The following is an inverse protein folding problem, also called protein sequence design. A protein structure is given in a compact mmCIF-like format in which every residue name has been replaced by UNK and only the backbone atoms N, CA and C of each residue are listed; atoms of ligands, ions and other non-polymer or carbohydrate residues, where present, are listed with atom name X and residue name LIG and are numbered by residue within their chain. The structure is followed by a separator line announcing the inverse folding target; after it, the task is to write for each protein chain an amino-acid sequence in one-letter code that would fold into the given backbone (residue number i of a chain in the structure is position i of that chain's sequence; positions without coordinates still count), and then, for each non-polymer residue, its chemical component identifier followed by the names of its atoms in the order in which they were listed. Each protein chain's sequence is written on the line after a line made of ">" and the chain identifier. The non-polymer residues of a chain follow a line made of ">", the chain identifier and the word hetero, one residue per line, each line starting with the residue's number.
data_IF_214372620454
#
_entry.id   IF_214372620454
#
_cell.length_a   1.000
_cell.length_b   1.000
_cell.length_c   1.000
_cell.angle_alpha   90.00
_cell.angle_beta   90.00
_cell.angle_gamma   90.00
#
_symmetry.space_group_name_H-M   'P 1'
#
loop_
_entity.id
_entity.type
_entity.pdbx_description
1 polymer ?
#
# COMPACT_ATOMS: atom_id res chain seq x y z
N UNK A 1 -4.30 3.90 -7.83
CA UNK A 1 -2.86 4.17 -8.26
C UNK A 1 -2.29 3.57 -9.06
N UNK A 2 -2.43 2.04 -8.32
CA UNK A 2 -1.47 0.96 -9.47
C UNK A 2 -1.81 0.62 -10.80
N UNK A 3 -3.07 0.90 -11.01
CA UNK A 3 -3.21 0.95 -12.93
C UNK A 3 -2.70 2.30 -13.57
N UNK A 4 -2.61 2.72 -13.01
CA UNK A 4 -2.14 4.33 -13.77
C UNK A 4 -1.04 4.37 -13.76
N UNK A 5 -0.23 3.71 -12.60
CA UNK A 5 1.37 3.60 -12.55
C UNK A 5 1.74 2.64 -13.72
N UNK A 6 1.51 1.57 -13.42
CA UNK A 6 2.16 0.22 -14.29
C UNK A 6 2.07 1.16 -15.97
N UNK A 7 0.39 1.61 -16.32
CA UNK A 7 0.54 2.15 -17.81
C UNK A 7 1.40 3.34 -17.97
N UNK A 8 1.26 4.18 -17.15
CA UNK A 8 2.37 5.19 -17.03
C UNK A 8 3.74 4.83 -17.48
N UNK A 9 4.11 3.91 -16.63
CA UNK A 9 5.94 3.03 -17.22
C UNK A 9 5.50 2.75 -18.56
N UNK A 10 4.47 2.51 -19.01
CA UNK A 10 4.81 1.57 -20.21
C UNK A 10 4.96 2.99 -21.14
N UNK A 11 3.71 3.67 -20.91
CA UNK A 11 3.75 5.30 -22.00
C UNK A 11 4.91 6.14 -21.91
N UNK A 12 4.97 6.16 -20.60
CA UNK A 12 6.22 7.14 -20.39
C UNK A 12 7.85 6.60 -21.03
N UNK A 13 8.14 4.86 -20.90
CA UNK A 13 9.52 4.72 -21.31
C UNK A 13 9.16 4.23 -23.08
N UNK A 14 7.98 4.36 -23.38
CA UNK A 14 7.67 3.75 -24.96
C UNK A 14 7.84 5.68 -25.45
N UNK A 15 7.45 6.46 -24.97
CA UNK A 15 7.90 8.10 -25.34
C UNK A 15 9.21 8.45 -25.25
N UNK A 16 9.94 7.75 -24.39
CA UNK A 16 10.99 8.45 -23.82
C UNK A 16 12.31 7.21 -25.16
N UNK A 17 12.32 5.89 -25.36
CA UNK A 17 13.16 5.07 -25.56
C UNK A 17 12.34 4.35 -27.47
N UNK A 18 11.43 4.85 -27.69
CA UNK A 18 10.41 4.30 -28.85
C UNK A 18 10.59 3.06 -28.91
N UNK A 19 10.61 1.96 -27.34
CA UNK A 19 10.57 0.62 -27.42
C UNK A 19 9.34 0.24 -26.63
N UNK A 20 8.79 -0.38 -27.20
CA UNK A 20 7.29 -0.92 -26.58
C UNK A 20 7.96 -2.14 -25.61
N UNK A 21 8.59 -2.97 -26.05
CA UNK A 21 9.36 -4.38 -25.34
C UNK A 21 10.16 -3.95 -23.84
N UNK A 22 10.61 -2.89 -24.21
CA UNK A 22 11.77 -2.37 -22.74
C UNK A 22 10.20 -1.61 -22.09
N UNK A 23 9.45 -1.34 -22.36
CA UNK A 23 8.30 -0.32 -21.68
C UNK A 23 7.74 -1.54 -21.06
N UNK A 24 7.11 -2.50 -22.01
CA UNK A 24 6.13 -3.54 -21.07
C UNK A 24 7.13 -4.51 -20.16
N UNK A 25 8.17 -5.07 -20.64
CA UNK A 25 9.18 -5.67 -19.48
C UNK A 25 9.41 -4.79 -18.24
N UNK A 26 9.92 -3.55 -18.20
CA UNK A 26 10.08 -2.62 -16.66
C UNK A 26 8.65 -2.46 -16.43
N UNK A 27 7.76 -2.55 -17.02
CA UNK A 27 6.36 -2.37 -16.09
C UNK A 27 5.96 -3.61 -15.48
N UNK A 28 5.99 -5.11 -16.21
CA UNK A 28 6.21 -6.69 -15.76
C UNK A 28 6.96 -6.74 -14.53
N UNK A 29 8.32 -6.40 -14.61
CA UNK A 29 9.26 -6.03 -13.45
C UNK A 29 8.72 -5.39 -12.21
N UNK A 30 7.96 -4.19 -12.27
CA UNK A 30 7.65 -3.21 -11.67
C UNK A 30 5.87 -4.42 -10.33
N UNK A 31 5.22 -4.75 -11.46
CA UNK A 31 4.14 -5.65 -10.95
C UNK A 31 4.85 -6.91 -10.35
N UNK A 32 5.86 -7.61 -10.45
CA UNK A 32 5.94 -8.62 -10.16
C UNK A 32 6.50 -8.61 -8.95
N UNK A 33 7.27 -7.35 -8.42
CA UNK A 33 8.14 -6.54 -7.50
C UNK A 33 7.07 -6.47 -6.70
N UNK A 34 6.18 -6.06 -6.77
CA UNK A 34 4.36 -5.65 -5.82
C UNK A 34 3.84 -6.73 -5.44
N UNK A 35 4.11 -7.64 -6.30
CA UNK A 35 2.80 -8.72 -5.78
C UNK A 35 3.72 -9.92 -4.95
N UNK A 36 5.28 -9.71 -5.25
CA UNK A 36 6.26 -10.32 -4.34
C UNK A 36 6.05 -10.27 -2.69
N UNK A 37 6.34 -8.11 -2.38
CA UNK A 37 6.33 -7.65 -1.61
C UNK A 37 5.10 -7.74 -0.72
N UNK A 38 4.21 -8.17 -1.22
CA UNK A 38 2.44 -7.60 -0.68
C UNK A 38 2.43 -8.56 0.40
N UNK A 39 2.57 -9.53 0.74
CA UNK A 39 2.40 -10.80 1.89
C UNK A 39 3.41 -10.22 3.32
N UNK A 40 4.41 -9.69 2.81
CA UNK A 40 5.38 -9.00 3.80
C UNK A 40 4.62 -7.83 4.34
N UNK A 41 4.15 -7.10 3.37
CA UNK A 41 3.59 -5.91 4.26
C UNK A 41 2.27 -6.33 5.25
N UNK A 42 1.14 -7.34 4.82
CA UNK A 42 0.73 -7.47 5.61
C UNK A 42 1.23 -8.04 6.42
N UNK A 43 1.97 -9.14 6.51
CA UNK A 43 2.20 -9.53 8.17
C UNK A 43 2.99 -8.26 8.91
N UNK A 44 3.81 -6.91 8.16
CA UNK A 44 4.25 -6.13 8.70
C UNK A 44 3.26 -4.90 9.63
N UNK A 45 1.99 -4.81 8.80
CA UNK A 45 1.11 -3.93 9.60
C UNK A 45 -0.12 -5.13 10.33
N UNK A 46 0.31 -6.12 10.09
CA UNK A 46 -0.53 -6.77 10.97
C UNK A 46 0.31 -7.20 12.93
N UNK A 47 1.79 -6.72 12.35
CA UNK A 47 2.50 -7.46 13.86
C UNK A 47 3.11 -5.95 14.41
N UNK A 48 2.97 -4.49 13.53
CA UNK A 48 3.50 -3.47 13.88
C UNK A 48 2.58 -1.92 14.15
N UNK A 49 1.62 -2.71 13.55
CA UNK A 49 0.21 -1.44 13.61
C UNK A 49 0.55 -1.05 12.24
N UNK A 50 -0.58 -0.64 12.03
CA UNK A 50 -1.12 0.17 10.43
C UNK A 50 -0.19 1.63 10.21
N UNK A 51 -0.33 2.54 11.79
CA UNK A 51 -0.14 3.92 11.65
C UNK A 51 1.62 3.86 11.52
N UNK A 52 2.29 2.99 12.20
CA UNK A 52 3.66 2.87 12.61
C UNK A 52 4.15 2.69 10.93
N UNK A 53 4.11 1.02 10.75
CA UNK A 53 4.67 0.97 8.96
C UNK A 53 4.04 1.35 8.19
N UNK A 54 2.63 2.02 8.39
CA UNK A 54 2.62 2.86 6.92
C UNK A 54 2.82 4.18 6.64
N UNK A 55 3.26 4.69 7.87
CA UNK A 55 3.52 6.27 7.84
C UNK A 55 5.07 5.90 6.67
N UNK A 56 5.91 4.84 7.59
CA UNK A 56 7.37 4.71 7.21
C UNK A 56 7.29 3.94 5.50
N UNK A 57 6.51 3.16 5.47
CA UNK A 57 6.30 2.71 3.78
C UNK A 57 5.79 3.39 3.06
N UNK A 58 4.79 4.33 3.24
CA UNK A 58 4.41 5.26 2.26
C UNK A 58 5.64 6.39 2.15
N UNK A 59 6.12 6.90 3.12
CA UNK A 59 7.53 8.14 2.74
C UNK A 59 8.67 7.42 1.91
N UNK A 60 8.65 5.75 1.66
CA UNK A 60 9.97 5.51 1.36
C UNK A 60 8.98 5.19 -0.21
N UNK A 61 7.82 4.87 -0.21
CA UNK A 61 7.25 4.45 -1.62
C UNK A 61 6.86 5.90 -2.38
N UNK A 62 6.95 7.04 -1.90
CA UNK A 62 6.70 8.02 -2.66
C UNK A 62 8.14 8.27 -2.84
N UNK A 63 9.23 8.63 -2.18
CA UNK A 63 10.79 8.55 -2.04
C UNK A 63 11.24 7.81 -3.48
N UNK A 64 10.35 6.62 -3.80
CA UNK A 64 10.75 5.46 -4.80
C UNK A 64 10.28 5.86 -6.43
N UNK A 65 9.07 6.49 -5.99
CA UNK A 65 8.12 6.64 -7.04
C UNK A 65 8.71 8.09 -7.28
N UNK A 66 9.29 9.15 -6.75
CA UNK A 66 9.66 10.26 -7.02
C UNK A 66 11.42 10.01 -7.94
N UNK A 67 12.23 9.53 -7.28
CA UNK A 67 13.27 8.56 -7.80
C UNK A 67 13.13 8.32 -9.30
N UNK A 68 11.94 7.07 -9.39
CA UNK A 68 12.28 6.52 -10.32
C UNK A 68 11.38 7.77 -11.73
N UNK A 69 10.87 8.39 -11.62
CA UNK A 69 9.97 9.51 -12.14
C UNK A 69 10.98 10.37 -12.52
N UNK A 70 12.04 11.37 -11.99
CA UNK A 70 13.06 12.19 -11.98
C UNK A 70 14.14 11.23 -12.92
N UNK A 71 14.59 9.89 -12.33
CA UNK A 71 15.30 8.94 -13.47
C UNK A 71 14.89 8.98 -14.70
N UNK A 72 13.53 9.02 -14.91
CA UNK A 72 13.32 8.90 -16.27
C UNK A 72 12.74 10.26 -16.88
N UNK A 73 12.60 11.31 -16.34
CA UNK A 73 13.09 12.83 -16.98
C UNK A 73 14.04 13.38 -17.25
N UNK A 74 15.21 12.57 -16.65
CA UNK A 74 16.60 12.71 -17.25
C UNK A 74 17.28 11.62 -18.01
N UNK A 75 16.52 11.04 -18.56
CA UNK A 75 16.81 9.69 -19.04
C UNK A 75 17.90 9.24 -18.66
N UNK A 76 18.40 8.86 -17.35
CA UNK A 76 19.60 7.71 -16.82
C UNK A 76 19.21 6.32 -18.01
N UNK A 77 20.65 5.41 -17.89
CA UNK A 77 20.99 4.27 -18.51
C UNK A 77 18.87 3.57 -18.17
N UNK A 78 18.82 2.36 -19.14
CA UNK A 78 17.81 1.71 -19.03
C UNK A 78 17.98 0.58 -17.81
N UNK A 79 19.18 0.42 -17.49
CA UNK A 79 19.51 -0.99 -16.67
C UNK A 79 19.06 -0.55 -15.14
N UNK A 80 19.39 0.62 -14.97
CA UNK A 80 19.33 1.80 -14.12
C UNK A 80 17.83 2.03 -13.31
N UNK A 81 16.98 2.38 -14.61
CA UNK A 81 15.57 2.70 -14.79
C UNK A 81 14.95 1.41 -13.65
N UNK A 82 15.38 0.17 -14.67
CA UNK A 82 15.24 -1.05 -14.10
C UNK A 82 15.11 -1.39 -12.55
N UNK A 83 16.06 -1.01 -11.90
CA UNK A 83 16.49 -1.29 -10.61
C UNK A 83 15.58 -0.35 -9.78
N UNK A 84 15.45 0.90 -10.50
CA UNK A 84 14.47 1.85 -9.77
C UNK A 84 12.54 1.42 -9.74
N UNK A 85 12.26 1.04 -10.64
CA UNK A 85 11.10 0.25 -11.17
C UNK A 85 10.44 -1.08 -10.07
N UNK A 86 11.91 -2.16 -10.03
CA UNK A 86 11.57 -3.05 -9.19
C UNK A 86 11.77 -2.14 -7.48
N UNK A 87 13.12 -1.95 -6.86
CA UNK A 87 12.46 -0.53 -6.08
C UNK A 87 11.30 -0.04 -5.49
N UNK A 88 10.98 0.75 -6.73
CA UNK A 88 9.38 0.88 -6.72
C UNK A 88 8.51 0.09 -5.97
N UNK A 89 8.45 -1.00 -7.37
CA UNK A 89 7.71 -2.36 -7.18
C UNK A 89 7.43 -2.84 -5.60
N UNK A 90 8.68 -3.18 -4.91
CA UNK A 90 9.09 -3.25 -3.74
C UNK A 90 8.67 -2.45 -2.21
N UNK A 91 8.38 -1.12 -2.77
CA UNK A 91 7.83 -0.32 -1.77
C UNK A 91 6.09 -0.18 -1.51
N UNK A 92 5.62 -0.65 -3.11
CA UNK A 92 4.56 -0.61 -2.86
C UNK A 92 3.17 -1.40 -2.10
N UNK A 93 2.57 -1.02 -1.31
CA UNK A 93 1.81 -1.58 -0.23
C UNK A 93 0.16 -0.84 -1.11
N UNK A 94 -0.93 -2.30 -0.29
CA UNK A 94 -2.56 -2.00 -1.07
C UNK A 94 -3.18 -0.88 0.22
N UNK A 95 -3.61 -0.18 -0.24
CA UNK A 95 -4.33 0.59 0.40
C UNK A 95 -5.63 -0.17 0.58
N UNK A 96 -6.19 -0.86 -0.30
CA UNK A 96 -7.39 -1.44 0.17
C UNK A 96 -7.67 -2.58 0.36
N UNK A 97 -6.85 -3.30 1.01
CA UNK A 97 -6.72 -4.24 2.20
C UNK A 97 -6.44 -3.31 3.51
N UNK A 98 -6.05 -2.34 3.58
CA UNK A 98 -5.64 -1.75 5.01
C UNK A 98 -7.26 -1.23 5.19
N UNK A 99 -7.95 -0.89 4.08
CA UNK A 99 -9.06 0.55 4.11
C UNK A 99 -10.42 -1.45 4.44
N UNK A 100 -10.13 -2.38 3.91
CA UNK A 100 -10.86 -3.54 4.08
C UNK A 100 -10.91 -3.82 5.76
N UNK A 101 -9.17 -4.05 6.44
CA UNK A 101 -9.34 -4.11 7.66
C UNK A 101 -9.82 -2.99 9.06
N UNK A 102 -9.83 -2.03 8.52
CA UNK A 102 -10.41 -0.65 9.20
C UNK A 102 -12.23 -0.91 9.41
N UNK A 103 -12.91 -1.07 8.19
CA UNK A 103 -13.96 -1.66 7.58
C UNK A 103 -14.24 -2.95 8.81
N UNK A 104 -13.50 -3.79 8.53
CA UNK A 104 -14.12 -5.05 9.04
C UNK A 104 -13.31 -5.05 10.79
N UNK A 105 -13.18 -3.75 11.68
CA UNK A 105 -13.07 -3.68 12.68
C UNK A 105 -14.42 -2.46 13.18
N UNK A 106 -13.80 -1.67 12.32
CA UNK A 106 -15.27 -0.92 12.95
C UNK A 106 -16.43 -0.93 13.16
N UNK A 107 -16.98 -1.86 11.78
CA UNK A 107 -18.38 -2.34 11.98
C UNK A 107 -18.42 -3.64 13.33
N UNK A 108 -17.57 -4.42 13.81
CA UNK A 108 -17.67 -5.46 14.99
C UNK A 108 -18.05 -4.94 15.85
N UNK A 109 -19.46 -5.93 16.13
CA UNK A 109 -20.74 -5.93 17.18
C UNK A 109 -21.57 -5.17 17.38
N UNK A 110 -21.54 -4.02 15.95
CA UNK A 110 -22.40 -3.24 15.41
C UNK A 110 -24.03 -4.35 15.29
N UNK A 111 -24.75 -3.96 15.26
CA UNK A 111 -26.31 -4.28 14.80
C UNK A 111 -26.24 -3.76 12.88
N UNK A 112 -26.46 -5.05 12.55
CA UNK A 112 -26.66 -5.52 11.16
C UNK A 112 -25.03 -5.00 10.66
N UNK A 113 -23.90 -5.25 11.44
CA UNK A 113 -22.67 -5.15 11.14
C UNK A 113 -22.32 -6.00 9.91
N UNK A 114 -22.45 -6.99 9.81
CA UNK A 114 -22.63 -7.98 8.75
C UNK A 114 -22.97 -7.51 7.21
N UNK A 115 -24.34 -6.99 7.31
CA UNK A 115 -24.70 -6.32 6.33
C UNK A 115 -24.14 -4.73 5.76
N UNK A 116 -23.98 -4.41 6.75
CA UNK A 116 -22.78 -3.15 6.62
C UNK A 116 -21.21 -3.43 5.68
N UNK A 117 -20.59 -3.54 6.11
CA UNK A 117 -19.70 -4.37 5.87
C UNK A 117 -19.56 -5.12 4.14
N UNK A 118 -20.55 -5.99 3.72
CA UNK A 118 -21.00 -6.65 2.59
C UNK A 118 -21.16 -4.67 1.82
N UNK A 119 -21.85 -4.16 2.64
CA UNK A 119 -22.08 -2.36 1.34
C UNK A 119 -21.23 -1.66 1.32
N UNK A 120 -19.65 -1.87 2.52
CA UNK A 120 -19.37 -1.28 2.71
C UNK A 120 -17.85 -1.60 1.45
N UNK A 121 -17.74 -2.49 1.58
CA UNK A 121 -16.72 -3.51 0.38
C UNK A 121 -17.78 -3.59 -1.17
N UNK A 122 -19.01 -3.31 -1.46
CA UNK A 122 -19.80 -2.83 -2.78
C UNK A 122 -19.42 -1.98 -2.87
N UNK A 123 -19.04 -0.83 -1.84
CA UNK A 123 -18.91 1.04 -2.33
C UNK A 123 -17.27 1.28 -3.05
N UNK A 124 -16.48 0.17 -1.78
CA UNK A 124 -15.24 0.21 -2.25
C UNK A 124 -14.65 -0.17 -3.61
N UNK A 125 -15.41 -1.22 -3.72
CA UNK A 125 -15.10 -2.04 -5.25
C UNK A 125 -15.59 -0.90 -6.40
N UNK A 126 -16.98 -0.56 -6.11
CA UNK A 126 -17.37 0.31 -7.41
C UNK A 126 -16.03 1.74 -7.48
N UNK A 127 -15.46 2.41 -6.42
CA UNK A 127 -14.74 3.42 -6.38
C UNK A 127 -12.89 2.76 -7.22
N UNK A 128 -13.18 1.52 -6.39
CA UNK A 128 -11.60 0.65 -7.04
C UNK A 128 -11.91 0.91 -8.53
N UNK A 129 -13.34 0.53 -8.90
CA UNK A 129 -13.85 0.53 -10.64
C UNK A 129 -13.61 1.75 -11.58
N UNK A 130 -14.22 2.93 -10.79
CA UNK A 130 -14.22 4.24 -11.55
C UNK A 130 -12.56 4.33 -11.21
N UNK A 131 -11.61 4.10 -10.31
CA UNK A 131 -10.31 4.60 -10.58
C UNK A 131 -9.62 3.72 -11.38
N UNK A 132 -10.07 2.90 -11.50
CA UNK A 132 -9.53 1.73 -12.87
C UNK A 132 -10.06 2.37 -14.38
N UNK A 133 -10.92 2.66 -13.93
CA UNK A 133 -11.44 3.24 -15.97
C UNK A 133 -10.46 4.50 -16.21
N UNK A 134 -11.07 5.50 -15.10
CA UNK A 134 -10.41 7.15 -14.90
C UNK A 134 -8.90 7.23 -14.99
N UNK A 135 -8.00 6.47 -13.88
CA UNK A 135 -6.55 6.19 -14.10
C UNK A 135 -6.06 6.43 -15.57
N UNK A 136 -6.16 5.34 -16.49
CA UNK A 136 -5.29 5.03 -17.43
C UNK A 136 -5.95 6.10 -18.41
N UNK A 137 -7.36 6.78 -18.64
CA UNK A 137 -7.37 7.74 -19.21
C UNK A 137 -7.02 9.24 -18.68
N UNK A 138 -6.68 9.19 -17.29
CA UNK A 138 -6.10 10.32 -16.70
C UNK A 138 -4.66 10.36 -17.25
N UNK A 139 -3.99 9.32 -17.53
CA UNK A 139 -2.82 8.75 -17.92
C UNK A 139 -2.12 9.26 -19.20
N UNK A 140 -2.93 8.75 -19.84
CA UNK A 140 -2.86 8.54 -21.17
C UNK A 140 -3.15 10.53 -21.68
N UNK A 141 -4.14 11.25 -21.39
CA UNK A 141 -4.12 12.73 -21.14
C UNK A 141 -3.03 13.47 -20.99
N UNK A 142 -2.28 12.75 -19.73
CA UNK A 142 -1.05 13.89 -19.12
C UNK A 142 -0.26 13.69 -20.13
N UNK A 143 -0.11 12.07 -20.23
CA UNK A 143 1.22 11.89 -21.27
C UNK A 143 1.04 12.90 -22.61
N UNK A 144 -0.29 13.18 -23.65
CA UNK A 144 -0.25 13.05 -24.73
C UNK A 144 -0.23 14.94 -24.32
N UNK A 145 -1.15 15.55 -23.10
CA UNK A 145 -1.70 16.88 -23.45
C UNK A 145 -0.30 18.06 -22.79
N UNK A 146 0.72 17.46 -21.32
CA UNK A 146 1.12 18.00 -20.68
C UNK A 146 2.38 17.92 -20.85
N UNK A 147 2.92 16.22 -20.05
CA UNK A 147 4.45 15.61 -20.41
C UNK A 147 4.43 14.68 -20.34
N UNK A 148 5.02 13.69 -21.39
CA UNK A 148 5.34 12.17 -21.16
C UNK A 148 5.48 11.47 -20.17
N UNK A 149 6.44 12.62 -18.63
CA UNK A 149 6.45 11.88 -17.77
C UNK A 149 5.31 12.36 -16.33
N UNK A 150 4.85 13.58 -16.69
CA UNK A 150 3.66 14.04 -15.81
C UNK A 150 2.72 12.78 -15.25
N UNK A 151 2.49 11.96 -15.84
CA UNK A 151 1.34 10.60 -15.43
C UNK A 151 2.89 9.95 -14.28
N UNK A 152 3.61 9.87 -13.92
CA UNK A 152 4.30 9.93 -12.65
C UNK A 152 4.07 10.25 -11.88
N UNK A 153 4.29 11.73 -12.03
CA UNK A 153 4.31 12.55 -10.51
C UNK A 153 2.90 12.86 -10.30
N UNK A 154 1.84 12.80 -11.24
CA UNK A 154 0.27 12.88 -10.47
C UNK A 154 -0.03 11.73 -9.57
N UNK A 155 0.46 10.10 -10.06
CA UNK A 155 -0.23 9.22 -9.23
C UNK A 155 0.61 9.10 -7.96
N UNK A 156 1.72 9.93 -7.88
CA UNK A 156 2.98 9.65 -6.31
C UNK A 156 2.28 11.13 -5.69
N UNK A 157 2.04 12.65 -6.39
CA UNK A 157 1.25 13.24 -5.33
C UNK A 157 -0.22 12.42 -4.62
N UNK A 158 -1.01 12.27 -5.43
CA UNK A 158 -2.23 11.47 -5.33
C UNK A 158 -2.07 10.23 -4.18
N UNK A 159 -0.93 9.79 -4.23
CA UNK A 159 -0.51 8.25 -2.96
C UNK A 159 -0.34 9.36 -1.99
N UNK A 160 1.03 10.54 -2.13
CA UNK A 160 1.13 11.55 -0.65
C UNK A 160 0.34 11.95 0.43
N UNK A 161 -0.85 12.46 -0.78
CA UNK A 161 -1.81 13.20 0.13
C UNK A 161 -2.73 11.91 0.40
N UNK A 162 -3.44 11.01 -0.28
CA UNK A 162 -4.44 10.02 0.25
C UNK A 162 -3.69 9.42 1.63
N UNK A 163 -2.51 8.87 1.31
CA UNK A 163 -2.06 8.28 2.36
C UNK A 163 -1.74 8.69 3.79
N UNK A 164 -0.97 9.96 3.22
CA UNK A 164 -1.03 10.74 4.34
C UNK A 164 -2.23 11.16 5.64
N UNK A 165 -3.31 11.67 4.44
CA UNK A 165 -4.48 11.36 5.56
C UNK A 165 -5.13 10.51 5.73
N UNK A 166 -5.01 9.12 4.91
CA UNK A 166 -5.61 7.73 5.76
C UNK A 166 -4.78 7.80 7.17
N UNK A 167 -2.88 7.57 7.30
CA UNK A 167 -2.37 7.18 8.26
C UNK A 167 -2.63 8.42 9.51
N UNK A 168 -3.03 9.49 9.20
CA UNK A 168 -3.30 10.75 9.81
C UNK A 168 -4.87 10.16 10.81
N UNK A 169 -5.68 9.44 10.13
CA UNK A 169 -7.32 8.92 10.74
C UNK A 169 -6.72 7.68 12.06
N UNK A 170 -6.47 8.04 13.04
CA UNK A 170 -5.77 7.09 14.33
C UNK A 170 -7.15 6.37 15.04
N UNK A 171 -8.32 6.84 14.66
CA UNK A 171 -9.21 6.27 15.45
C UNK A 171 -10.11 5.32 14.75
N UNK A 172 -9.64 5.23 13.75
CA UNK A 172 -10.40 4.01 13.15
C UNK A 172 -9.67 2.88 12.62
N UNK A 173 -8.53 2.88 13.13
CA UNK A 173 -7.37 1.74 13.29
C UNK A 173 -7.43 0.63 14.11
N UNK A 174 -7.30 -0.59 13.58
CA UNK A 174 -7.56 -1.84 14.50
C UNK A 174 -6.18 -1.69 15.45
N UNK A 175 -6.16 -2.14 16.93
CA UNK A 175 -5.25 -2.46 17.32
C UNK A 175 -4.00 -3.67 16.78
N UNK A 176 -3.14 -3.78 17.33
CA UNK A 176 -2.18 -4.63 16.62
C UNK A 176 -2.76 -6.02 17.50
N UNK A 177 -2.21 -7.19 16.24
CA UNK A 177 -3.01 -8.70 16.99
C UNK A 177 -2.62 -9.18 18.79
N UNK A 178 -1.21 -8.59 19.21
CA UNK A 178 -0.72 -8.68 20.14
C UNK A 178 -1.63 -8.48 21.39
N UNK A 179 -2.59 -6.94 21.16
CA UNK A 179 -3.21 -6.45 22.22
C UNK A 179 -4.51 -6.90 21.96
N UNK A 180 -4.77 -7.31 20.93
CA UNK A 180 -6.38 -8.44 20.19
C UNK A 180 -6.42 -9.26 21.33
N UNK A 181 -5.06 -9.75 21.40
CA UNK A 181 -5.46 -10.93 22.41
C UNK A 181 -5.25 -11.08 23.56
N UNK A 182 -4.61 -9.81 23.84
CA UNK A 182 -4.83 -9.46 25.60
C UNK A 182 -5.90 -9.12 26.31
N UNK A 183 -6.35 -8.66 25.16
CA UNK A 183 -8.22 -7.89 25.35
C UNK A 183 -9.21 -8.99 25.36
N UNK A 184 -9.07 -9.89 24.21
CA UNK A 184 -10.00 -11.23 24.05
C UNK A 184 -9.20 -12.25 25.99
N UNK A 185 -8.24 -12.38 26.11
CA UNK A 185 -8.00 -13.52 27.26
C UNK A 185 -7.98 -12.94 28.76
N UNK A 186 -8.73 -11.54 28.46
CA UNK A 186 -9.09 -10.66 29.52
C UNK A 186 -10.81 -10.86 29.69
N UNK A 187 -10.98 -10.67 28.50
CA UNK A 187 -12.93 -11.02 28.79
C UNK A 187 -13.23 -12.55 28.71
N UNK A 188 -12.31 -13.19 28.37
CA UNK A 188 -12.98 -14.54 28.86
C UNK A 188 -12.72 -14.89 30.58
N UNK A 189 -11.97 -14.26 31.36
CA UNK A 189 -12.07 -14.35 32.83
C UNK A 189 -11.07 -15.84 32.97
N UNK A 190 -10.66 -16.71 31.92
CA UNK A 190 -9.40 -17.34 32.22
C UNK A 190 -8.22 -17.50 32.48
N UNK A 191 -7.75 -18.15 33.60
CA UNK A 191 -6.00 -17.49 34.51
C UNK A 191 -5.44 -18.22 32.55
N UNK A 192 -5.42 -19.49 32.92
CA UNK A 192 -4.70 -20.02 31.51
C UNK A 192 -4.31 -18.96 30.46
N UNK A 193 -5.29 -18.54 29.80
CA UNK A 193 -5.86 -17.47 28.32
C UNK A 193 -4.28 -16.24 28.84
N UNK A 194 -4.63 -15.69 30.04
CA UNK A 194 -4.28 -14.32 30.58
C UNK A 194 -2.44 -14.80 30.98
N UNK A 195 -1.79 -15.96 31.00
CA UNK A 195 -0.70 -16.30 31.08
C UNK A 195 0.02 -16.61 29.60
N UNK A 196 -0.64 -17.03 28.87
CA UNK A 196 -0.46 -16.89 27.09
C UNK A 196 -0.37 -16.21 26.57
N UNK A 197 -1.12 -15.06 27.00
CA UNK A 197 -0.81 -13.52 25.92
C UNK A 197 -0.08 -12.94 27.19
N UNK A 198 0.29 -13.10 28.52
CA UNK A 198 1.58 -12.35 28.91
C UNK A 198 2.85 -13.00 28.11
N UNK A 199 3.13 -14.80 28.16
CA UNK A 199 3.94 -14.95 27.27
C UNK A 199 4.48 -14.57 25.82
N UNK A 200 3.29 -14.55 25.12
CA UNK A 200 3.36 -14.05 23.72
C UNK A 200 3.87 -12.52 23.88
N UNK A 201 3.48 -11.44 25.03
CA UNK A 201 3.59 -10.52 25.27
C UNK A 201 5.44 -10.06 25.19
N UNK A 202 5.73 -11.08 25.94
CA UNK A 202 6.70 -11.09 26.39
C UNK A 202 8.22 -11.38 25.42
N UNK A 203 7.92 -12.76 24.86
CA UNK A 203 8.52 -13.29 23.53
C UNK A 203 8.73 -12.45 22.25
N UNK A 204 7.73 -11.64 22.24
CA UNK A 204 7.53 -10.56 20.75
C UNK A 204 8.61 -9.13 21.75
N UNK A 205 7.95 -8.95 22.65
CA UNK A 205 9.32 -7.59 23.30
C UNK A 205 10.58 -7.93 23.30
N UNK A 206 10.87 -9.44 23.83
CA UNK A 206 12.12 -10.02 23.23
C UNK A 206 13.11 -10.32 21.67
N UNK A 207 12.19 -10.45 21.15
CA UNK A 207 12.73 -10.60 19.32
C UNK A 207 12.39 -9.11 18.94
N UNK A 208 11.79 -8.03 19.56
CA UNK A 208 11.87 -6.65 18.89
C UNK A 208 12.70 -5.65 19.68
N UNK A 209 14.08 -6.41 20.49
CA UNK A 209 15.27 -5.59 21.22
C UNK A 209 14.39 -4.51 21.74
N UNK A 210 13.46 -4.46 22.20
CA UNK A 210 12.67 -3.07 23.29
C UNK A 210 13.09 -3.92 24.46
N UNK A 211 14.39 -3.05 25.43
CA UNK A 211 14.07 -3.59 26.66
C UNK A 211 12.75 -2.75 27.55
N UNK A 212 12.75 -3.57 28.22
CA UNK A 212 11.21 -2.79 29.20
C UNK A 212 11.69 -1.41 30.33
#
# INVERSE_FOLDING_TARGET
>A
PISMMSLGIVLALNHLYDNWTIAGTMSAAYVLAMSCVTPFYARAFDRFGQARVGRLALAVQIVAMLAFAFAALVRVPIPLLFALAIIMGLTQFSFGALVRTRWSYALRGVEDGEQLLNTAYAMEAAIDEIVFILGPILAAWLATSVHPVSQLFVPTVACGIGGTIFFSLKSTQPPVIVEQVSVAAHDDGSPAASEDADQLTLRQLKRSGAKP
#
